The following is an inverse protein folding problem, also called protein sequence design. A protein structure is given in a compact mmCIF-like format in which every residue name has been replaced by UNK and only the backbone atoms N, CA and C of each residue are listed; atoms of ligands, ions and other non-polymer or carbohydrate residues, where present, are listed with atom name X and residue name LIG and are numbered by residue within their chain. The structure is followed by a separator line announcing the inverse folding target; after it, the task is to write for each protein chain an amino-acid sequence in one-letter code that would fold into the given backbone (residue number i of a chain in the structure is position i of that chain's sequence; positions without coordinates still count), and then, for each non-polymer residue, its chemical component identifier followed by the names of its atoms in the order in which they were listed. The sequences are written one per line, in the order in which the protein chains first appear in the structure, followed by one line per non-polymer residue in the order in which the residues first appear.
data_IF_940952447621
#
_entry.id   IF_940952447621
#
_cell.length_a   1.000
_cell.length_b   1.000
_cell.length_c   1.000
_cell.angle_alpha   90.00
_cell.angle_beta   90.00
_cell.angle_gamma   90.00
#
_symmetry.space_group_name_H-M   'P 1'
#
loop_
_entity.id
_entity.type
_entity.pdbx_description
1 polymer ?
#
# COMPACT_ATOMS: atom_id res chain seq x y z
N UNK A 1 23.21 17.71 24.76
CA UNK A 1 22.02 17.60 23.88
C UNK A 1 21.94 16.30 23.42
N UNK A 2 20.27 16.04 23.68
CA UNK A 2 20.26 14.45 23.72
C UNK A 2 19.92 14.40 22.10
N UNK A 3 20.99 13.36 22.13
CA UNK A 3 21.15 12.71 20.27
C UNK A 3 19.47 12.64 19.64
N UNK A 4 19.19 13.22 18.52
CA UNK A 4 17.97 12.56 17.99
C UNK A 4 17.85 11.74 17.68
N UNK A 5 16.84 10.95 17.91
CA UNK A 5 16.88 9.15 17.91
C UNK A 5 16.49 9.16 16.22
N UNK A 6 17.86 8.58 15.22
CA UNK A 6 17.61 8.27 14.01
C UNK A 6 16.49 7.85 13.81
N UNK A 7 15.58 8.50 12.80
CA UNK A 7 14.52 8.14 12.02
C UNK A 7 14.46 6.48 11.22
N UNK A 8 13.42 5.65 11.61
CA UNK A 8 13.37 4.35 10.47
C UNK A 8 13.22 4.86 9.12
N UNK A 9 13.92 4.36 8.47
CA UNK A 9 13.58 5.23 6.82
C UNK A 9 13.01 3.49 6.24
N UNK A 10 12.06 3.95 5.55
CA UNK A 10 11.01 2.59 4.95
C UNK A 10 10.89 3.16 3.07
N UNK A 11 11.20 2.15 2.85
CA UNK A 11 11.05 2.72 0.86
C UNK A 11 9.35 1.53 1.08
N UNK A 12 8.35 1.81 0.41
CA UNK A 12 7.60 1.56 -0.07
C UNK A 12 7.13 1.40 -1.65
N UNK A 13 6.89 0.40 -2.35
CA UNK A 13 7.23 0.45 -3.78
C UNK A 13 6.01 -0.10 -4.16
N UNK A 14 5.26 0.03 -5.32
CA UNK A 14 4.39 -0.38 -6.32
C UNK A 14 4.74 -0.59 -7.54
N UNK A 15 5.74 -1.65 -7.70
CA UNK A 15 6.57 -1.33 -8.60
C UNK A 15 5.64 -1.49 -10.29
N UNK A 16 5.79 -1.21 -11.63
CA UNK A 16 5.22 -1.33 -12.85
C UNK A 16 6.91 -1.36 -13.97
N UNK A 17 5.92 -2.14 -15.05
CA UNK A 17 7.15 -2.15 -16.22
C UNK A 17 6.78 -1.33 -17.19
N UNK A 18 7.40 0.06 -16.71
CA UNK A 18 7.74 0.96 -17.39
C UNK A 18 7.83 0.57 -19.52
N UNK A 19 6.87 0.55 -19.68
CA UNK A 19 6.79 0.40 -21.73
C UNK A 19 5.76 1.57 -21.92
N UNK A 20 6.90 1.99 -23.51
CA UNK A 20 5.70 3.10 -24.23
C UNK A 20 4.70 1.89 -24.61
N UNK A 21 3.07 3.56 -24.21
CA UNK A 21 1.84 3.41 -24.61
C UNK A 21 0.99 2.88 -22.86
N UNK A 22 1.61 2.33 -21.84
CA UNK A 22 1.06 2.30 -21.11
C UNK A 22 0.20 3.31 -20.34
N UNK A 23 -0.94 3.74 -19.65
CA UNK A 23 -1.44 4.20 -18.97
C UNK A 23 -0.59 3.96 -17.42
N UNK A 24 -0.01 4.84 -16.49
CA UNK A 24 -0.01 3.93 -14.82
C UNK A 24 -0.36 4.99 -13.77
N UNK A 25 -0.96 4.29 -13.10
CA UNK A 25 -1.89 5.03 -12.21
C UNK A 25 -1.31 4.97 -11.12
N UNK A 26 -1.21 6.26 -9.96
CA UNK A 26 -0.27 6.49 -9.13
C UNK A 26 -0.88 5.09 -8.11
N UNK A 27 0.26 5.21 -6.94
CA UNK A 27 0.43 4.78 -5.98
C UNK A 27 -0.21 4.25 -4.86
N UNK A 28 -1.62 4.26 -5.48
CA UNK A 28 -2.72 4.84 -4.11
C UNK A 28 -2.44 4.14 -2.79
N UNK A 29 -2.45 2.47 -2.75
CA UNK A 29 -2.08 1.81 -1.89
C UNK A 29 -0.92 1.91 -0.75
N UNK A 30 0.09 1.86 -1.54
CA UNK A 30 1.12 2.56 -0.70
C UNK A 30 1.12 3.91 -0.25
N UNK A 31 0.61 4.67 -0.72
CA UNK A 31 -0.19 6.02 -0.40
C UNK A 31 -0.64 6.52 0.89
N UNK A 32 -1.64 4.76 0.83
CA UNK A 32 -2.79 5.41 2.23
C UNK A 32 -1.92 4.48 3.50
N UNK A 33 -1.19 3.50 2.97
CA UNK A 33 -0.48 2.92 3.80
C UNK A 33 0.83 4.25 4.72
N UNK A 34 1.85 4.57 3.72
CA UNK A 34 1.97 5.97 4.22
C UNK A 34 1.48 6.79 4.91
N UNK A 35 0.35 6.89 4.63
CA UNK A 35 -0.80 8.37 5.43
C UNK A 35 -1.18 7.72 6.55
N UNK A 36 -1.55 6.00 6.95
CA UNK A 36 -1.90 5.57 7.86
C UNK A 36 -0.24 5.32 8.86
N UNK A 37 0.90 5.27 8.41
CA UNK A 37 1.53 5.10 9.32
C UNK A 37 1.95 6.28 9.90
N UNK A 38 2.29 7.68 9.23
CA UNK A 38 3.04 9.06 9.25
C UNK A 38 1.61 9.16 10.41
N UNK A 39 0.34 8.87 10.49
CA UNK A 39 -0.65 9.21 11.54
C UNK A 39 -0.74 8.73 12.66
N UNK A 40 0.27 7.19 12.85
CA UNK A 40 0.60 6.55 14.13
C UNK A 40 1.89 7.06 14.76
N UNK A 41 2.80 6.98 13.26
CA UNK A 41 4.24 7.18 14.14
C UNK A 41 4.83 8.77 13.61
N UNK A 42 4.32 9.31 12.81
CA UNK A 42 4.92 10.50 12.58
C UNK A 42 6.71 11.35 12.42
N UNK A 43 6.98 11.67 13.80
CA UNK A 43 8.08 11.58 13.41
C UNK A 43 9.78 10.79 13.98
N UNK A 44 9.27 9.12 14.05
CA UNK A 44 9.84 8.29 14.07
C UNK A 44 10.25 7.54 12.58
N UNK A 45 9.73 7.75 11.43
CA UNK A 45 9.69 7.41 10.33
C UNK A 45 10.18 8.18 9.41
N UNK A 46 10.69 7.61 8.14
CA UNK A 46 10.37 8.57 7.45
C UNK A 46 10.14 7.38 5.89
N UNK A 47 9.41 7.83 5.37
CA UNK A 47 8.75 6.99 4.36
C UNK A 47 8.79 7.30 2.56
N UNK A 48 9.13 6.70 1.94
CA UNK A 48 9.82 6.87 0.26
C UNK A 48 9.00 6.31 -0.56
N UNK A 49 7.86 6.80 -1.57
CA UNK A 49 7.48 5.84 -2.37
C UNK A 49 7.86 5.79 -3.80
N UNK A 50 7.71 4.56 -4.28
CA UNK A 50 8.84 4.21 -5.72
C UNK A 50 7.31 3.28 -6.39
N UNK A 51 7.30 3.71 -8.26
CA UNK A 51 6.99 2.73 -9.08
C UNK A 51 7.74 2.08 -10.10
N UNK A 52 9.02 3.02 -10.44
CA UNK A 52 10.05 2.89 -10.96
C UNK A 52 10.86 1.88 -10.34
N UNK A 53 11.39 0.54 -10.66
CA UNK A 53 12.27 -0.29 -10.65
C UNK A 53 13.45 0.25 -10.11
N UNK A 54 13.85 0.99 -11.60
CA UNK A 54 15.35 1.66 -11.41
C UNK A 54 15.85 2.94 -10.80
N UNK A 55 14.70 3.72 -10.31
CA UNK A 55 14.66 4.34 -9.32
C UNK A 55 14.60 3.87 -8.28
N UNK A 56 14.20 2.91 -7.67
CA UNK A 56 14.23 2.29 -6.59
C UNK A 56 15.79 1.52 -6.21
N UNK A 57 15.99 0.63 -6.98
CA UNK A 57 17.43 0.20 -6.60
C UNK A 57 18.35 1.36 -6.95
N UNK A 58 18.62 2.23 -7.33
CA UNK A 58 19.08 3.08 -7.22
C UNK A 58 19.01 3.80 -5.91
N UNK A 59 17.97 4.25 -5.34
CA UNK A 59 17.96 4.75 -4.08
C UNK A 59 18.13 3.71 -2.75
N UNK A 60 17.81 2.19 -3.36
CA UNK A 60 18.45 1.42 -2.45
C UNK A 60 20.15 1.13 -2.16
N UNK A 61 21.06 1.40 -3.35
CA UNK A 61 22.04 1.44 -3.45
C UNK A 61 23.13 2.64 -2.54
N UNK A 62 22.24 3.80 -2.50
CA UNK A 62 22.57 5.22 -2.06
C UNK A 62 22.67 4.92 -0.98
N UNK A 63 21.32 4.22 -0.43
CA UNK A 63 20.80 4.42 1.33
C UNK A 63 20.10 3.23 1.06
N UNK A 64 20.41 2.12 1.81
CA UNK A 64 19.78 0.81 2.02
C UNK A 64 18.53 1.21 2.92
N UNK A 65 17.35 1.03 3.18
CA UNK A 65 16.13 0.99 3.83
C UNK A 65 16.09 -0.03 4.98
N UNK A 66 15.99 0.53 6.12
CA UNK A 66 15.38 -0.57 7.14
C UNK A 66 14.42 -1.70 6.83
N UNK A 67 13.27 -0.71 5.93
CA UNK A 67 12.12 -1.39 5.33
C UNK A 67 12.13 -1.16 4.18
N UNK A 68 11.82 -2.28 3.17
CA UNK A 68 11.33 -2.31 2.03
C UNK A 68 9.68 -3.08 2.06
N UNK A 69 8.62 -2.30 1.70
CA UNK A 69 7.28 -2.96 1.15
C UNK A 69 7.11 -2.53 -0.13
N UNK A 70 6.63 -3.57 -0.32
CA UNK A 70 6.08 -3.67 -1.86
C UNK A 70 4.58 -4.39 -2.25
N UNK A 71 3.79 -3.93 -2.66
CA UNK A 71 2.88 -3.89 -3.74
C UNK A 71 3.01 -5.47 -4.49
N UNK A 72 2.05 -6.56 -4.16
CA UNK A 72 2.56 -7.67 -4.81
C UNK A 72 1.02 -8.28 -5.27
N UNK A 73 1.01 -8.03 -6.71
CA UNK A 73 -0.04 -7.93 -7.80
C UNK A 73 0.59 -9.04 -8.82
N UNK A 74 -0.47 -9.62 -9.63
CA UNK A 74 -0.46 -10.70 -10.52
C UNK A 74 0.79 -10.08 -11.76
N UNK A 75 0.40 -8.96 -12.03
CA UNK A 75 1.61 -8.13 -12.65
C UNK A 75 2.86 -7.64 -12.54
N UNK A 76 3.06 -7.89 -11.46
CA UNK A 76 4.49 -7.35 -10.95
C UNK A 76 5.36 -8.36 -10.15
N UNK A 77 4.56 -9.44 -9.61
CA UNK A 77 5.14 -10.26 -8.73
C UNK A 77 6.29 -11.11 -8.76
N UNK A 78 7.11 -11.50 -10.37
CA UNK A 78 8.23 -11.58 -10.71
C UNK A 78 9.46 -10.18 -10.54
N UNK A 79 8.77 -9.38 -10.77
CA UNK A 79 9.56 -8.44 -10.32
C UNK A 79 9.94 -7.82 -9.16
N UNK A 80 8.92 -7.88 -8.53
CA UNK A 80 9.18 -7.13 -6.84
C UNK A 80 9.95 -8.54 -6.11
N UNK A 81 9.90 -9.80 -6.96
CA UNK A 81 10.53 -10.73 -5.99
C UNK A 81 11.98 -10.96 -6.30
N UNK A 82 12.41 -10.72 -7.57
CA UNK A 82 13.53 -9.90 -7.54
C UNK A 82 14.34 -8.94 -7.45
N UNK A 83 13.69 -8.00 -6.95
CA UNK A 83 14.03 -6.96 -6.69
C UNK A 83 14.00 -7.00 -5.28
N UNK A 84 13.57 -7.72 -4.24
CA UNK A 84 13.52 -8.51 -2.87
C UNK A 84 15.00 -8.94 -2.98
N UNK A 85 15.14 -10.07 -3.78
CA UNK A 85 16.03 -10.43 -3.99
C UNK A 85 17.75 -9.82 -3.84
N UNK A 86 17.60 -8.42 -5.22
CA UNK A 86 18.40 -7.48 -4.89
C UNK A 86 18.68 -6.41 -3.86
N UNK A 87 17.54 -6.02 -3.34
CA UNK A 87 17.91 -5.58 -2.30
C UNK A 87 18.59 -6.39 -0.72
N UNK A 88 18.36 -7.41 -1.01
CA UNK A 88 18.89 -8.65 0.09
C UNK A 88 20.63 -8.88 -0.52
N UNK A 89 20.80 -8.62 -1.43
CA UNK A 89 22.15 -8.55 -1.75
C UNK A 89 22.81 -7.37 -1.51
N UNK A 90 22.51 -5.91 -1.71
CA UNK A 90 23.43 -5.12 -0.99
C UNK A 90 22.98 -4.66 0.60
N UNK A 91 21.83 -4.92 0.98
CA UNK A 91 21.83 -5.32 2.83
C UNK A 91 20.84 -6.11 2.67
N UNK A 92 21.21 -6.86 3.87
CA UNK A 92 20.61 -8.61 4.27
C UNK A 92 19.60 -8.29 5.43
N UNK A 93 20.09 -6.95 6.37
CA UNK A 93 19.48 -6.52 7.53
C UNK A 93 18.16 -6.01 7.05
N UNK A 94 17.59 -5.33 5.93
CA UNK A 94 16.76 -4.74 5.71
C UNK A 94 15.94 -5.89 5.93
N UNK A 95 14.25 -5.24 6.09
CA UNK A 95 13.53 -6.75 6.27
C UNK A 95 12.61 -5.79 5.54
N UNK A 96 12.11 -6.93 4.83
CA UNK A 96 11.47 -7.44 3.43
C UNK A 96 9.78 -7.13 3.53
N UNK A 97 9.08 -6.85 3.01
CA UNK A 97 7.26 -6.86 3.02
C UNK A 97 6.65 -7.37 1.89
N UNK A 98 5.54 -8.08 1.41
CA UNK A 98 4.77 -8.07 0.44
C UNK A 98 3.38 -7.57 0.67
N UNK A 99 2.44 -7.56 0.25
CA UNK A 99 1.39 -7.13 0.38
C UNK A 99 0.46 -6.72 -0.69
N UNK A 100 -0.91 -7.58 -1.14
CA UNK A 100 -1.49 -6.90 -2.12
C UNK A 100 -2.35 -8.40 -2.83
N UNK A 101 -2.88 -7.89 -3.50
CA UNK A 101 -3.99 -8.71 -4.05
C UNK A 101 -4.27 -10.21 -4.63
N UNK A 102 -2.90 -10.53 -4.69
CA UNK A 102 -1.66 -11.71 -5.54
C UNK A 102 -1.87 -12.97 -4.07
N UNK A 103 -2.06 -12.33 -2.71
CA UNK A 103 -1.75 -13.01 -1.41
C UNK A 103 -3.20 -13.71 -0.99
N UNK A 104 -4.15 -14.38 -1.66
CA UNK A 104 -5.26 -15.14 -1.33
C UNK A 104 -5.13 -15.15 0.47
N UNK A 105 -6.21 -14.58 1.22
CA UNK A 105 -6.47 -14.55 2.65
C UNK A 105 -7.13 -15.92 2.86
N UNK A 106 -7.58 -16.33 2.55
CA UNK A 106 -7.82 -17.76 2.94
C UNK A 106 -7.08 -19.31 2.29
N UNK A 107 -6.14 -18.51 1.62
CA UNK A 107 -4.88 -19.97 1.19
C UNK A 107 -3.87 -20.25 1.74
N UNK A 108 -3.53 -21.38 2.14
CA UNK A 108 -2.00 -21.70 2.20
C UNK A 108 -1.14 -21.24 1.34
N UNK A 109 -1.29 -20.70 0.36
CA UNK A 109 -0.42 -19.55 -0.75
C UNK A 109 1.11 -19.30 0.03
N UNK A 110 0.67 -18.22 0.88
CA UNK A 110 2.29 -18.00 1.43
C UNK A 110 2.87 -18.77 2.25
N UNK A 111 2.35 -19.95 2.30
CA UNK A 111 3.70 -21.23 2.45
C UNK A 111 4.41 -21.60 1.57
N UNK A 112 3.91 -21.57 0.00
CA UNK A 112 5.15 -21.16 -1.52
C UNK A 112 5.81 -20.62 -1.56
N UNK A 113 5.16 -18.96 -0.96
CA UNK A 113 5.68 -17.87 -1.52
C UNK A 113 6.80 -17.90 -0.35
N UNK A 114 6.75 -18.04 0.66
CA UNK A 114 8.06 -17.89 1.83
C UNK A 114 8.94 -18.90 1.73
N UNK A 115 8.34 -20.05 1.68
CA UNK A 115 9.69 -21.09 1.06
C UNK A 115 10.35 -20.92 -0.07
N UNK A 116 9.64 -20.38 -1.30
CA UNK A 116 10.38 -20.18 -2.34
C UNK A 116 11.53 -18.77 -2.34
N UNK A 117 11.01 -17.86 -1.69
CA UNK A 117 11.86 -16.53 -1.48
C UNK A 117 11.99 -16.57 -0.15
N UNK A 118 13.80 -17.20 0.05
CA UNK A 118 14.57 -16.96 1.11
C UNK A 118 14.34 -15.05 1.84
N UNK A 119 14.58 -14.74 0.79
CA UNK A 119 14.88 -13.39 1.09
C UNK A 119 14.09 -12.26 0.92
N UNK A 120 12.72 -13.03 1.01
CA UNK A 120 11.16 -12.22 1.52
C UNK A 120 10.85 -12.28 3.24
N UNK A 121 10.62 -11.33 3.72
CA UNK A 121 11.06 -11.83 5.43
C UNK A 121 9.16 -11.75 5.80
N UNK A 122 8.28 -11.28 5.63
CA UNK A 122 6.83 -11.22 5.82
C UNK A 122 5.91 -10.60 4.42
N UNK A 123 4.72 -11.19 4.65
CA UNK A 123 3.63 -10.95 3.77
C UNK A 123 2.52 -10.24 4.90
N UNK A 124 2.22 -8.90 4.56
CA UNK A 124 1.18 -8.46 5.30
C UNK A 124 0.04 -9.23 4.80
N UNK A 125 -1.03 -9.44 5.55
CA UNK A 125 -2.15 -9.91 5.06
C UNK A 125 -3.52 -8.85 5.19
N UNK A 126 -4.27 -9.08 4.01
CA UNK A 126 -5.74 -8.19 4.24
C UNK A 126 -5.51 -6.51 3.86
N UNK A 127 -6.00 -5.44 4.21
CA UNK A 127 -5.85 -4.34 4.07
C UNK A 127 -4.72 -3.92 5.14
N UNK A 128 -3.37 -3.36 4.00
CA UNK A 128 -1.95 -3.01 4.03
C UNK A 128 -1.87 -2.04 5.51
N UNK A 129 -2.80 -1.43 5.91
CA UNK A 129 -2.64 -0.05 6.28
C UNK A 129 -2.48 -0.85 8.24
N UNK A 130 -3.08 -1.57 8.70
CA UNK A 130 -3.29 -2.14 10.03
C UNK A 130 -1.88 -3.21 10.11
N UNK A 131 -1.99 -3.94 8.74
CA UNK A 131 -0.88 -5.22 8.69
C UNK A 131 0.43 -4.38 9.06
N UNK A 132 0.95 -3.62 8.20
CA UNK A 132 2.10 -2.48 8.13
C UNK A 132 2.43 -1.63 9.61
N UNK A 133 1.57 -1.06 10.15
CA UNK A 133 1.51 -0.65 11.16
C UNK A 133 2.04 -1.63 12.48
N UNK A 134 1.08 -2.84 12.35
CA UNK A 134 1.58 -3.98 13.18
C UNK A 134 2.79 -4.21 13.09
N UNK A 135 3.67 -4.52 12.02
CA UNK A 135 5.00 -4.75 11.23
C UNK A 135 6.12 -3.76 11.89
N UNK A 136 5.54 -2.13 11.81
CA UNK A 136 6.28 -1.14 13.02
C UNK A 136 6.55 -1.04 14.42
N UNK A 137 5.15 -1.56 14.69
CA UNK A 137 4.66 -1.46 15.88
C UNK A 137 6.09 -2.60 16.81
N UNK A 138 5.89 -3.73 16.22
CA UNK A 138 7.48 -5.09 16.58
C UNK A 138 8.50 -4.41 16.26
N UNK A 139 8.63 -3.55 15.11
CA UNK A 139 10.24 -3.31 14.91
C UNK A 139 10.56 -2.49 15.85
N UNK A 140 9.55 -1.38 16.29
CA UNK A 140 10.08 -0.25 17.54
C UNK A 140 10.11 -1.12 18.71
N UNK A 141 9.16 -1.94 19.15
CA UNK A 141 8.98 -2.55 19.96
C UNK A 141 10.82 -3.59 20.24
N UNK A 142 10.88 -4.01 19.52
CA UNK A 142 12.55 -4.88 19.03
C UNK A 142 13.70 -4.29 18.98
N UNK A 143 13.76 -2.83 18.72
CA UNK A 143 14.97 -1.77 18.40
C UNK A 143 15.42 -3.20 17.00
N UNK A 144 14.72 -2.70 15.90
CA UNK A 144 15.29 -3.42 14.73
C UNK A 144 15.81 -5.04 15.07
N UNK A 145 16.09 -5.60 16.11
CA UNK A 145 16.43 -7.36 16.03
C UNK A 145 15.59 -8.04 15.39
N UNK A 146 15.98 -8.26 14.50
CA UNK A 146 15.54 -9.64 13.37
C UNK A 146 15.25 -11.01 14.30
N UNK A 147 16.05 -11.97 15.16
CA UNK A 147 15.41 -12.48 16.15
C UNK A 147 14.11 -12.48 17.71
N UNK A 148 14.43 -11.08 17.76
CA UNK A 148 13.05 -10.73 18.40
C UNK A 148 11.60 -10.36 17.98
N UNK A 149 12.16 -10.00 16.44
CA UNK A 149 10.78 -9.57 15.76
C UNK A 149 10.32 -10.88 15.22
N UNK A 150 11.16 -11.85 14.66
CA UNK A 150 10.16 -13.43 14.66
C UNK A 150 10.34 -14.37 15.55
N UNK A 151 10.54 -14.11 16.53
CA UNK A 151 10.44 -15.07 17.89
C UNK A 151 8.89 -15.10 18.06
N UNK A 152 8.50 -14.60 17.53
CA UNK A 152 7.11 -14.89 18.03
C UNK A 152 6.02 -14.75 16.39
N UNK A 153 4.67 -14.85 16.43
CA UNK A 153 3.83 -14.89 15.13
C UNK A 153 3.71 -13.34 15.17
N UNK A 154 3.52 -12.86 14.31
CA UNK A 154 3.09 -11.22 13.92
C UNK A 154 1.31 -11.08 13.45
N UNK A 155 0.87 -10.63 13.96
CA UNK A 155 -0.44 -9.86 13.51
C UNK A 155 -0.81 -9.63 12.47
N UNK A 156 -1.65 -9.80 11.70
CA UNK A 156 -2.32 -9.60 10.31
C UNK A 156 -1.14 -9.61 9.35
N UNK A 157 -0.05 -10.50 9.52
CA UNK A 157 1.02 -11.25 8.65
C UNK A 157 1.11 -12.71 8.63
N UNK A 158 1.99 -13.14 8.07
CA UNK A 158 2.85 -14.53 7.79
C UNK A 158 4.35 -13.89 7.46
N UNK A 159 5.18 -15.36 8.01
CA UNK A 159 6.41 -14.90 8.44
C UNK A 159 6.87 -16.18 8.58
N UNK A 160 8.12 -16.55 8.73
CA UNK A 160 9.16 -17.75 9.29
C UNK A 160 9.32 -17.22 10.60
N UNK A 161 8.71 -18.44 11.19
CA UNK A 161 9.12 -18.87 12.79
C UNK A 161 10.78 -18.49 13.21
N UNK A 162 11.25 -17.64 14.01
CA UNK A 162 12.56 -17.46 14.40
C UNK A 162 13.30 -17.10 13.06
N UNK A 163 12.83 -16.47 11.92
CA UNK A 163 13.09 -16.03 10.70
C UNK A 163 13.61 -16.78 9.69
N UNK A 164 13.91 -18.20 10.34
CA UNK A 164 14.12 -19.30 9.13
C UNK A 164 13.33 -20.82 9.60
N UNK A 165 11.86 -20.52 10.45
CA UNK A 165 11.16 -22.00 10.69
C UNK A 165 10.33 -22.21 9.63
N UNK A 166 8.98 -23.09 10.14
CA UNK A 166 7.77 -23.00 9.23
C UNK A 166 7.29 -21.73 8.90
N UNK A 167 6.74 -21.19 8.27
CA UNK A 167 5.69 -20.60 7.66
C UNK A 167 4.23 -20.27 8.85
N UNK A 168 4.81 -19.33 9.69
CA UNK A 168 3.56 -19.38 10.08
C UNK A 168 2.68 -18.11 9.61
N UNK A 169 1.46 -18.18 10.22
CA UNK A 169 0.75 -16.90 10.17
C UNK A 169 -0.23 -16.68 11.59
N UNK A 170 -0.09 -15.09 11.82
CA UNK A 170 -0.75 -14.61 12.95
C UNK A 170 -2.37 -14.47 12.99
N UNK A 171 -2.33 -13.49 13.98
CA UNK A 171 -3.79 -13.36 14.49
C UNK A 171 -4.58 -12.24 12.92
N UNK A 172 -5.56 -12.53 12.76
CA UNK A 172 -6.52 -12.28 11.70
C UNK A 172 -6.78 -10.52 12.03
N UNK A 173 -6.53 -9.81 11.56
CA UNK A 173 -6.44 -8.01 12.15
C UNK A 173 -7.80 -8.02 11.52
N UNK A 174 -9.11 -8.07 12.08
CA UNK A 174 -10.47 -7.97 11.93
C UNK A 174 -10.94 -6.38 11.98
N UNK A 175 -11.84 -6.22 11.27
CA UNK A 175 -12.52 -5.40 11.01
C UNK A 175 -13.02 -4.03 10.24
N UNK A 176 -11.82 -4.61 9.22
CA UNK A 176 -11.83 -3.65 8.29
C UNK A 176 -10.81 -2.53 8.54
N UNK A 177 -10.71 -1.13 7.91
CA UNK A 177 -10.20 -0.38 8.25
C UNK A 177 -11.28 1.07 7.91
N UNK A 178 -11.13 2.18 8.84
CA UNK A 178 -12.21 3.32 8.23
C UNK A 178 -11.49 3.83 7.59
N UNK A 179 -11.70 4.50 6.38
CA UNK A 179 -10.60 4.97 5.55
C UNK A 179 -11.11 6.65 6.00
N UNK A 180 -11.70 7.01 6.53
CA UNK A 180 -11.88 8.17 7.12
C UNK A 180 -10.78 8.51 8.72
N UNK A 181 -10.63 7.16 9.16
CA UNK A 181 -9.54 7.51 10.39
C UNK A 181 -8.20 8.05 10.63
N UNK A 182 -7.85 8.27 9.17
CA UNK A 182 -6.13 8.57 8.92
C UNK A 182 -6.70 10.04 7.92
N UNK A 183 -5.54 10.63 7.57
CA UNK A 183 -5.89 12.02 6.20
C UNK A 183 -5.62 10.91 4.66
N UNK A 184 -5.81 11.97 3.95
CA UNK A 184 -5.88 11.56 2.28
C UNK A 184 -4.58 11.47 2.13
N UNK A 185 -3.64 10.25 1.08
CA UNK A 185 -2.69 10.82 0.63
C UNK A 185 -2.37 11.62 0.22
N UNK A 186 -3.66 11.95 -0.68
CA UNK A 186 -3.53 13.16 -1.67
C UNK A 186 -3.67 14.40 -0.64
N UNK A 187 -4.27 14.79 0.26
CA UNK A 187 -4.40 16.08 0.97
C UNK A 187 -3.25 16.62 1.58
N UNK A 188 -2.64 15.10 1.96
CA UNK A 188 -0.79 15.63 2.38
C UNK A 188 0.11 15.51 1.31
N UNK A 189 -0.24 15.46 0.25
CA UNK A 189 0.91 15.51 -0.80
C UNK A 189 1.80 14.69 -1.31
N UNK A 190 1.77 13.67 -0.67
CA UNK A 190 2.55 12.19 -0.36
C UNK A 190 2.44 12.13 -2.23
N UNK A 191 1.38 11.55 -2.65
CA UNK A 191 1.39 11.43 -4.27
C UNK A 191 1.60 12.74 -4.97
N UNK A 192 2.42 13.68 -4.70
CA UNK A 192 2.42 15.05 -5.92
C UNK A 192 3.39 14.61 -7.01
N UNK A 193 4.74 13.80 -6.41
CA UNK A 193 5.16 13.41 -7.40
C UNK A 193 4.90 12.56 -8.20
N UNK A 194 3.92 12.13 -8.58
CA UNK A 194 3.59 11.05 -9.04
C UNK A 194 2.39 11.90 -10.29
N UNK A 195 1.51 12.72 -9.61
CA UNK A 195 0.47 13.39 -10.38
C UNK A 195 1.46 14.74 -11.10
N UNK A 196 2.56 15.20 -10.90
CA UNK A 196 3.71 15.78 -11.42
C UNK A 196 3.78 14.80 -12.79
N UNK A 197 4.22 13.47 -12.73
CA UNK A 197 4.99 12.85 -13.74
C UNK A 197 3.82 12.43 -14.60
N UNK A 198 2.63 12.86 -14.39
CA UNK A 198 1.76 12.35 -14.99
C UNK A 198 0.90 11.18 -14.94
N UNK A 199 0.91 10.65 -13.82
CA UNK A 199 0.22 9.84 -13.50
C UNK A 199 -0.94 10.06 -13.46
N UNK A 200 -1.94 8.59 -13.75
CA UNK A 200 -3.20 8.65 -14.00
C UNK A 200 -3.55 8.84 -12.45
N UNK A 201 -4.24 9.75 -12.00
CA UNK A 201 -4.96 9.48 -10.32
C UNK A 201 -6.03 8.59 -10.06
N UNK A 202 -6.23 7.62 -9.17
CA UNK A 202 -6.82 6.78 -8.51
C UNK A 202 -7.93 7.24 -7.28
N UNK A 203 -9.13 7.33 -8.17
CA UNK A 203 -9.75 8.17 -6.81
C UNK A 203 -10.55 6.96 -5.88
N UNK A 204 -10.47 6.84 -4.76
CA UNK A 204 -11.13 5.48 -4.25
C UNK A 204 -12.13 6.18 -2.79
N UNK A 205 -13.29 6.06 -3.28
CA UNK A 205 -14.45 6.75 -2.71
C UNK A 205 -15.36 6.12 -1.88
N UNK A 206 -15.25 4.82 -1.52
CA UNK A 206 -15.61 3.70 -0.96
C UNK A 206 -14.46 2.21 -0.93
N UNK A 207 -14.06 1.29 -0.02
CA UNK A 207 -13.69 0.27 0.25
C UNK A 207 -14.14 -0.78 0.44
N UNK A 208 -14.12 -1.98 -0.24
CA UNK A 208 -14.78 -2.89 0.40
C UNK A 208 -15.97 -3.40 -0.75
N UNK A 209 -16.95 -4.52 -0.67
CA UNK A 209 -18.30 -4.61 -1.35
C UNK A 209 -18.81 -5.83 -0.80
N UNK A 210 -19.90 -5.46 -0.62
CA UNK A 210 -20.99 -6.42 0.31
C UNK A 210 -21.61 -7.57 -0.82
N UNK A 211 -21.20 -7.80 -1.21
CA UNK A 211 -21.32 -9.05 -2.56
C UNK A 211 -20.67 -10.22 -2.45
N UNK A 212 -21.60 -11.34 -2.60
CA UNK A 212 -20.58 -12.42 -2.59
C UNK A 212 -20.41 -12.65 -3.88
N UNK A 213 -20.55 -12.42 -4.45
CA UNK A 213 -19.85 -13.21 -6.07
C UNK A 213 -19.11 -14.16 -5.85
N UNK A 214 -19.71 -15.41 -6.35
CA UNK A 214 -18.66 -16.91 -6.35
C UNK A 214 -17.72 -16.50 -7.58
N UNK A 215 -17.46 -15.71 -8.53
CA UNK A 215 -16.33 -15.43 -9.01
C UNK A 215 -15.05 -13.81 -8.63
N UNK A 216 -15.74 -13.80 -7.85
CA UNK A 216 -14.95 -12.48 -7.52
C UNK A 216 -14.12 -12.34 -6.21
N UNK A 217 -12.80 -12.29 -6.54
CA UNK A 217 -11.72 -12.27 -5.79
C UNK A 217 -11.57 -11.14 -4.08
N UNK A 218 -12.49 -10.15 -4.49
CA UNK A 218 -12.77 -9.59 -3.35
C UNK A 218 -14.22 -9.96 -2.55
N UNK A 219 -15.09 -10.44 -2.90
CA UNK A 219 -16.42 -11.48 -2.82
C UNK A 219 -16.36 -12.72 -1.79
N UNK A 220 -14.94 -13.38 -2.63
CA UNK A 220 -14.61 -14.60 -1.96
C UNK A 220 -13.77 -14.43 -0.95
N UNK A 221 -12.74 -13.79 -0.45
CA UNK A 221 -11.56 -13.89 0.05
C UNK A 221 -11.51 -12.84 0.69
N UNK A 222 -12.37 -11.52 0.88
CA UNK A 222 -12.44 -10.18 1.40
C UNK A 222 -13.57 -9.84 1.87
N UNK A 223 -14.21 -10.32 2.63
CA UNK A 223 -15.88 -9.74 3.09
C UNK A 223 -15.10 -9.08 4.02
N UNK A 224 -15.00 -7.62 3.95
CA UNK A 224 -14.82 -6.98 3.92
C UNK A 224 -16.35 -5.66 4.35
N UNK A 225 -16.49 -4.99 5.64
CA UNK A 225 -17.44 -3.85 5.88
C UNK A 225 -17.37 -2.87 4.59
N UNK A 226 -18.40 -2.72 3.99
CA UNK A 226 -18.35 -1.31 3.37
C UNK A 226 -17.75 -0.34 3.71
N UNK A 227 -16.27 -0.01 4.11
CA UNK A 227 -16.24 1.33 4.85
C UNK A 227 -16.01 2.81 3.50
N UNK A 228 -17.21 3.57 3.55
CA UNK A 228 -17.85 4.98 2.64
C UNK A 228 -16.63 5.98 3.63
N UNK A 229 -16.02 6.55 2.59
CA UNK A 229 -15.42 8.25 2.58
C UNK A 229 -16.65 9.15 2.59
N UNK A 230 -16.21 10.10 3.77
CA UNK A 230 -17.03 11.23 3.76
C UNK A 230 -16.83 11.89 2.12
N UNK A 231 -17.83 12.74 1.99
CA UNK A 231 -18.59 13.22 0.41
C UNK A 231 -17.58 14.45 0.58
N UNK A 232 -17.16 15.15 1.40
CA UNK A 232 -16.94 16.06 1.75
C UNK A 232 -15.15 16.00 0.98
N UNK A 233 -14.40 15.23 1.77
CA UNK A 233 -13.10 14.15 1.62
C UNK A 233 -12.92 14.19 -0.05
N UNK A 234 -14.14 13.48 -0.62
CA UNK A 234 -14.16 12.98 -2.00
C UNK A 234 -14.13 14.54 -2.97
N UNK A 235 -14.70 15.28 -2.87
CA UNK A 235 -14.79 16.73 -3.29
C UNK A 235 -13.40 17.33 -2.95
N UNK A 236 -12.74 17.19 -2.10
CA UNK A 236 -11.42 18.20 -1.94
C UNK A 236 -10.41 17.11 -2.11
N UNK A 237 -10.07 15.72 -2.07
CA UNK A 237 -9.56 15.04 -3.19
C UNK A 237 -9.32 15.76 -4.63
N UNK A 238 -10.89 15.19 -5.34
CA UNK A 238 -10.98 16.06 -6.36
C UNK A 238 -10.44 16.96 -7.10
N UNK A 239 -10.63 17.79 -6.43
CA UNK A 239 -10.11 19.60 -6.31
C UNK A 239 -8.68 19.56 -6.53
N UNK A 240 -7.93 18.76 -5.31
CA UNK A 240 -6.60 18.79 -5.32
C UNK A 240 -6.00 17.98 -6.20
N UNK A 241 -6.44 17.04 -6.90
CA UNK A 241 -5.78 16.38 -8.26
C UNK A 241 -6.00 16.50 -8.63
N UNK A 242 -7.19 17.77 -9.44
CA UNK A 242 -7.23 18.35 -10.59
C UNK A 242 -5.89 20.04 -10.59
N UNK A 243 -5.77 20.25 -9.51
CA UNK A 243 -4.86 21.36 -9.41
C UNK A 243 -3.60 20.79 -9.73
N UNK A 244 -3.09 19.62 -9.04
CA UNK A 244 -1.54 18.95 -8.92
C UNK A 244 -1.60 17.94 -9.72
N UNK A 245 -2.32 17.91 -10.71
CA UNK A 245 -2.34 16.73 -11.83
C UNK A 245 -1.88 17.28 -13.24
N UNK A 246 -1.15 16.57 -13.89
CA UNK A 246 -0.54 16.50 -15.29
C UNK A 246 -1.58 15.63 -16.40
N UNK A 247 -2.06 14.81 -15.84
CA UNK A 247 -2.51 14.07 -16.39
C UNK A 247 -4.84 14.30 -16.44
N UNK A 248 -4.74 14.11 -17.70
CA UNK A 248 -6.39 14.64 -17.68
C UNK A 248 -7.40 13.76 -17.50
N UNK A 249 -6.70 12.62 -16.69
CA UNK A 249 -7.45 11.25 -16.85
C UNK A 249 -7.54 10.76 -15.32
N UNK A 250 -8.97 10.19 -14.67
CA UNK A 250 -9.28 9.78 -13.39
C UNK A 250 -9.40 8.69 -13.29
N UNK A 251 -9.04 7.62 -12.40
CA UNK A 251 -9.51 6.41 -12.61
C UNK A 251 -10.54 6.22 -11.49
N UNK A 252 -11.33 5.52 -11.12
CA UNK A 252 -12.34 5.01 -9.96
C UNK A 252 -12.02 4.06 -9.74
N UNK A 253 -11.26 3.70 -8.40
CA UNK A 253 -10.72 2.59 -7.74
C UNK A 253 -11.51 1.75 -7.13
N UNK A 254 -12.76 2.16 -6.39
CA UNK A 254 -14.11 1.35 -6.04
C UNK A 254 -14.52 0.38 -6.40
N UNK A 255 -14.64 -0.96 -5.98
CA UNK A 255 -15.08 -2.43 -6.59
C UNK A 255 -16.33 -2.48 -6.54
N UNK A 256 -17.27 -1.52 -6.44
CA UNK A 256 -18.61 -1.48 -6.99
C UNK A 256 -19.05 0.60 -7.41
N UNK A 257 -18.59 1.48 -7.76
CA UNK A 257 -19.13 2.64 -7.96
C UNK A 257 -20.23 2.75 -8.46
N UNK A 258 -21.58 3.42 -7.79
CA UNK A 258 -23.12 3.35 -7.74
C UNK A 258 -23.69 2.75 -6.66
N UNK A 259 -22.87 1.79 -5.71
CA UNK A 259 -23.64 1.42 -5.19
C UNK A 259 -24.12 2.48 -3.86
N UNK A 260 -24.20 3.04 -3.93
CA UNK A 260 -24.43 4.39 -2.66
C UNK A 260 -25.39 5.13 -3.16
N UNK A 261 -25.74 4.79 -4.47
CA UNK A 261 -27.09 5.68 -4.68
C UNK A 261 -26.84 7.19 -5.11
N UNK A 262 -27.61 8.24 -4.52
CA UNK A 262 -27.50 9.49 -4.62
C UNK A 262 -26.43 10.57 -4.25
N UNK A 263 -25.78 9.51 -3.24
CA UNK A 263 -23.97 9.81 -2.65
C UNK A 263 -23.11 9.93 -3.81
N UNK A 264 -23.24 8.90 -5.22
CA UNK A 264 -22.27 8.61 -5.80
C UNK A 264 -22.34 9.39 -7.17
N UNK A 265 -23.97 9.58 -7.65
CA UNK A 265 -24.88 10.58 -8.24
C UNK A 265 -24.49 12.24 -8.19
N UNK A 266 -24.25 12.38 -6.96
CA UNK A 266 -23.90 13.95 -6.34
C UNK A 266 -22.10 13.68 -6.89
N UNK A 267 -21.09 13.01 -6.76
CA UNK A 267 -19.96 12.84 -6.86
C UNK A 267 -19.90 12.83 -8.76
N UNK A 268 -20.29 12.45 -9.22
CA UNK A 268 -20.36 12.33 -10.46
C UNK A 268 -20.79 13.55 -10.87
N UNK A 269 -22.37 14.31 -10.16
CA UNK A 269 -22.64 15.62 -10.64
C UNK A 269 -21.38 16.55 -10.76
N UNK A 270 -20.79 16.49 -9.59
CA UNK A 270 -19.63 17.43 -9.10
C UNK A 270 -18.31 17.14 -10.04
N UNK A 271 -17.88 15.93 -10.37
CA UNK A 271 -17.13 15.70 -11.63
C UNK A 271 -17.09 16.41 -12.73
N UNK A 272 -18.40 16.18 -13.11
CA UNK A 272 -19.06 16.71 -14.56
C UNK A 272 -18.78 18.36 -14.79
N UNK A 273 -19.16 18.86 -13.20
CA UNK A 273 -19.17 20.15 -13.14
C UNK A 273 -17.72 20.69 -13.32
N UNK A 274 -16.53 20.15 -12.40
CA UNK A 274 -15.01 20.16 -12.77
C UNK A 274 -14.89 19.90 -14.33
N UNK A 275 -15.11 19.22 -14.73
CA UNK A 275 -14.93 19.19 -16.54
C UNK A 275 -15.37 20.09 -16.84
N UNK A 276 -16.52 20.80 -16.73
CA UNK A 276 -17.17 21.63 -17.55
C UNK A 276 -16.40 22.64 -17.22
N UNK A 277 -15.84 23.25 -16.41
CA UNK A 277 -15.06 24.21 -15.88
C UNK A 277 -13.55 24.19 -16.49
N UNK A 278 -13.05 22.85 -16.86
CA UNK A 278 -11.55 23.18 -16.84
C UNK A 278 -11.44 22.39 -17.83
N UNK A 279 -12.21 21.56 -18.74
CA UNK A 279 -12.03 20.40 -19.91
C UNK A 279 -11.10 19.21 -19.28
N UNK A 280 -10.81 19.00 -17.77
CA UNK A 280 -10.25 18.01 -17.79
C UNK A 280 -11.21 17.13 -16.22
N UNK A 281 -10.58 15.79 -16.58
CA UNK A 281 -11.40 14.69 -15.88
C UNK A 281 -12.21 13.94 -16.66
#
# INVERSE_FOLDING_TARGET
MKKQAEKLIIYLADLDHFRPGNCYNVPLGIGSIMSYSKNIYSEAIDIYLYKDPVELIEAIRRRPPQVLGCSFFMWNENLTLKMIEACKKIDSQTITVIGGASIARNSDNYKKILKNNPGLDIIALDQGEKSFAAILKRIFECDLNKELIFSKNLAGCATRLNGRGPAVRGEILAGGIDINSFPSPYLMGYLDKFLQAGLVASLETTRGCPHRCTFCCGGINTFLPLSVKKEETVYDELNYILKHSTSKELDIADTNFGIMGERDLRISAFMLELYKKTGFL
#
